data_IF_852240310301
#
_entry.id   IF_852240310301
#
_cell.length_a   1.000
_cell.length_b   1.000
_cell.length_c   1.000
_cell.angle_alpha   90.00
_cell.angle_beta   90.00
_cell.angle_gamma   90.00
#
_symmetry.space_group_name_H-M   'P 1'
#
loop_
_entity.id
_entity.type
_entity.pdbx_description
1 polymer ?
#
# COMPACT_ATOMS: atom_id res chain seq x y z
N UNK A 1 -10.39 6.25 23.13
CA UNK A 1 -11.97 6.08 22.09
C UNK A 1 -12.96 6.85 22.38
N UNK A 2 -13.17 7.14 23.72
CA UNK A 2 -14.87 7.56 24.38
C UNK A 2 -15.10 9.08 23.92
N UNK A 3 -13.59 9.90 23.83
CA UNK A 3 -13.66 11.40 23.44
C UNK A 3 -13.47 11.51 22.61
N UNK A 4 -12.77 10.60 21.57
CA UNK A 4 -12.72 10.90 20.27
C UNK A 4 -13.84 10.47 19.37
N UNK A 5 -14.81 9.83 19.96
CA UNK A 5 -16.16 9.27 19.60
C UNK A 5 -17.30 10.60 19.78
N UNK A 6 -17.13 11.66 20.61
CA UNK A 6 -17.68 12.68 20.61
C UNK A 6 -17.15 13.67 19.47
N UNK A 7 -16.40 13.76 19.58
CA UNK A 7 -15.39 15.01 18.84
C UNK A 7 -16.06 14.63 16.91
N UNK A 8 -15.80 13.58 16.69
CA UNK A 8 -16.67 12.72 15.44
C UNK A 8 -17.66 13.35 15.22
N UNK A 9 -18.37 13.03 16.32
CA UNK A 9 -20.12 14.10 16.36
C UNK A 9 -20.36 15.35 16.55
N UNK A 10 -19.45 15.86 17.05
CA UNK A 10 -19.63 17.64 16.79
C UNK A 10 -18.74 18.00 15.58
N UNK A 11 -17.71 17.70 14.82
CA UNK A 11 -17.13 17.91 13.79
C UNK A 11 -17.57 17.20 12.00
N UNK A 12 -18.35 16.19 12.56
CA UNK A 12 -18.56 15.50 11.00
C UNK A 12 -18.40 16.13 9.95
N UNK A 13 -17.98 17.14 9.04
CA UNK A 13 -17.51 17.26 7.66
C UNK A 13 -16.19 17.55 7.61
N UNK A 14 -15.54 18.48 8.80
CA UNK A 14 -14.08 19.14 9.47
C UNK A 14 -12.99 18.39 9.79
N UNK A 15 -14.08 17.44 10.36
CA UNK A 15 -12.93 15.97 10.71
C UNK A 15 -11.87 15.40 9.95
N UNK A 16 -12.70 15.04 8.76
CA UNK A 16 -12.32 14.48 7.70
C UNK A 16 -11.40 15.31 6.90
N UNK A 17 -10.99 16.52 6.79
CA UNK A 17 -10.38 17.25 6.13
C UNK A 17 -8.62 17.18 6.94
N UNK A 18 -8.91 17.30 8.35
CA UNK A 18 -7.64 16.95 9.05
C UNK A 18 -7.20 15.71 8.68
N UNK A 19 -5.52 15.38 7.65
CA UNK A 19 -4.91 14.61 7.75
C UNK A 19 -4.88 13.58 8.99
N UNK A 20 -4.71 14.59 10.07
CA UNK A 20 -4.30 13.48 11.86
C UNK A 20 -5.78 12.43 12.10
N UNK A 21 -7.13 13.18 12.04
CA UNK A 21 -7.88 12.89 11.88
C UNK A 21 -8.57 11.71 11.70
N UNK A 22 -7.85 11.60 10.06
CA UNK A 22 -7.97 10.34 9.07
C UNK A 22 -7.34 9.41 9.77
N UNK A 23 -6.03 9.31 10.05
CA UNK A 23 -5.27 8.56 10.88
C UNK A 23 -6.17 8.04 12.17
N UNK A 24 -6.12 8.25 12.84
CA UNK A 24 -6.86 8.15 14.19
C UNK A 24 -8.46 7.34 13.98
N UNK A 25 -9.28 7.44 13.00
CA UNK A 25 -10.22 6.64 12.24
C UNK A 25 -9.57 5.46 11.88
N UNK A 26 -8.56 5.06 11.02
CA UNK A 26 -8.04 4.60 10.31
C UNK A 26 -7.39 3.37 11.79
N UNK A 27 -6.43 3.78 12.84
CA UNK A 27 -6.72 2.90 14.16
C UNK A 27 -7.42 2.27 14.66
N UNK A 28 -9.09 3.31 15.20
CA UNK A 28 -10.33 3.04 15.36
C UNK A 28 -10.74 2.16 14.79
N UNK A 29 -10.85 1.94 13.22
CA UNK A 29 -11.32 0.98 12.17
C UNK A 29 -10.76 -0.17 12.29
N UNK A 30 -9.32 -0.55 11.92
CA UNK A 30 -8.29 -1.61 12.25
C UNK A 30 -8.39 -2.13 14.02
N UNK A 31 -8.43 -1.56 14.79
CA UNK A 31 -9.09 -1.79 16.50
C UNK A 31 -10.03 -3.00 16.55
N UNK A 32 -11.44 -2.21 15.89
CA UNK A 32 -12.50 -3.11 16.00
C UNK A 32 -12.59 -3.80 15.27
N UNK A 33 -12.02 -3.96 13.82
CA UNK A 33 -11.83 -5.12 13.02
C UNK A 33 -11.29 -6.45 13.40
N UNK A 34 -9.91 -5.93 14.30
CA UNK A 34 -9.16 -6.98 14.75
C UNK A 34 -10.06 -7.71 15.79
N UNK A 35 -10.87 -7.05 16.58
CA UNK A 35 -11.91 -7.56 17.70
C UNK A 35 -12.59 -8.59 17.05
N UNK A 36 -13.21 -7.99 16.19
CA UNK A 36 -13.67 -8.67 15.13
C UNK A 36 -13.73 -9.93 14.86
N UNK A 37 -12.20 -9.96 13.87
CA UNK A 37 -11.76 -10.77 13.10
C UNK A 37 -11.00 -12.04 14.96
N UNK A 38 -10.67 -11.24 15.70
CA UNK A 38 -10.33 -12.41 16.50
C UNK A 38 -11.67 -13.41 17.26
N UNK A 39 -12.67 -12.84 17.55
CA UNK A 39 -13.96 -13.34 17.70
C UNK A 39 -14.60 -14.67 16.60
N UNK A 40 -13.98 -14.17 15.34
CA UNK A 40 -14.21 -15.16 14.70
C UNK A 40 -13.09 -16.67 14.68
N UNK A 41 -12.32 -16.18 14.66
CA UNK A 41 -10.69 -17.07 15.27
C UNK A 41 -11.12 -17.83 16.05
N UNK A 42 -11.76 -17.18 17.54
CA UNK A 42 -11.91 -17.86 18.36
C UNK A 42 -12.91 -19.51 18.25
N UNK A 43 -14.07 -18.44 17.52
CA UNK A 43 -15.05 -19.68 17.22
C UNK A 43 -14.63 -21.00 16.23
N UNK A 44 -13.66 -20.50 15.31
CA UNK A 44 -13.50 -21.87 14.35
C UNK A 44 -12.36 -22.35 15.10
N UNK A 45 -11.03 -21.64 15.64
CA UNK A 45 -10.36 -22.64 16.69
C UNK A 45 -11.02 -23.59 17.65
N UNK A 46 -12.32 -23.35 18.67
CA UNK A 46 -13.00 -24.20 19.14
C UNK A 46 -14.18 -25.23 18.29
N UNK A 47 -14.05 -25.22 16.92
CA UNK A 47 -14.98 -25.86 15.85
C UNK A 47 -13.94 -26.92 15.65
N UNK A 48 -12.55 -26.63 15.39
CA UNK A 48 -11.34 -27.86 15.30
C UNK A 48 -11.29 -28.00 16.22
N UNK A 49 -11.28 -27.41 17.20
CA UNK A 49 -10.75 -28.61 18.85
C UNK A 49 -12.18 -29.60 19.21
N UNK A 50 -13.01 -29.90 19.04
CA UNK A 50 -14.37 -30.11 19.09
C UNK A 50 -14.49 -31.24 17.98
N UNK A 51 -14.29 -30.94 16.39
CA UNK A 51 -13.61 -31.96 15.61
C UNK A 51 -12.85 -32.76 15.63
N UNK A 52 -11.80 -32.49 16.60
CA UNK A 52 -10.47 -33.65 16.82
C UNK A 52 -10.55 -34.56 17.74
N UNK A 53 -11.70 -33.95 18.87
CA UNK A 53 -12.43 -34.60 19.94
C UNK A 53 -13.25 -35.56 19.56
N UNK A 54 -13.99 -35.67 18.32
CA UNK A 54 -15.41 -36.39 18.35
C UNK A 54 -14.44 -37.36 17.51
N UNK A 55 -13.17 -37.05 16.63
CA UNK A 55 -13.06 -38.40 15.79
C UNK A 55 -11.44 -38.45 16.10
N UNK A 56 -11.00 -38.55 17.26
CA UNK A 56 -10.14 -38.74 17.45
C UNK A 56 -8.40 -39.08 16.27
N UNK A 57 -8.88 -37.56 16.39
CA UNK A 57 -7.83 -37.75 14.78
C UNK A 57 -7.68 -38.70 13.64
N UNK A 58 -9.02 -39.43 13.48
CA UNK A 58 -8.70 -40.22 12.23
C UNK A 58 -9.24 -39.55 10.70
N UNK A 59 -9.63 -38.16 10.71
CA UNK A 59 -10.36 -37.56 9.56
C UNK A 59 -9.66 -36.30 9.77
N UNK A 60 -9.45 -36.02 8.25
CA UNK A 60 -8.82 -34.45 7.42
C UNK A 60 -9.37 -33.73 8.33
N UNK A 61 -8.79 -32.49 8.83
CA UNK A 61 -9.94 -31.62 9.34
C UNK A 61 -8.51 -30.05 8.16
N UNK A 62 -9.81 -29.34 7.26
CA UNK A 62 -9.37 -28.53 6.37
C UNK A 62 -8.89 -27.43 7.44
N UNK A 63 -7.85 -27.10 7.64
CA UNK A 63 -7.55 -25.45 8.44
C UNK A 63 -6.99 -24.39 7.56
N UNK A 64 -7.16 -24.41 5.84
CA UNK A 64 -6.98 -23.51 5.24
C UNK A 64 -8.07 -22.22 5.76
N UNK A 65 -9.56 -22.02 6.14
CA UNK A 65 -10.07 -21.39 6.63
C UNK A 65 -9.48 -20.88 8.27
N UNK A 66 -8.87 -21.45 8.82
CA UNK A 66 -8.93 -20.76 10.09
C UNK A 66 -6.95 -20.38 9.83
N UNK A 67 -6.08 -21.25 8.63
CA UNK A 67 -4.86 -19.79 8.11
C UNK A 67 -5.63 -18.49 7.60
N UNK A 68 -6.31 -18.29 6.78
CA UNK A 68 -7.01 -17.38 6.56
C UNK A 68 -7.17 -16.35 7.32
N UNK A 69 -8.36 -16.47 8.32
CA UNK A 69 -8.70 -15.87 9.08
C UNK A 69 -7.61 -15.74 10.28
N UNK A 70 -6.56 -16.40 10.41
CA UNK A 70 -4.97 -15.84 10.98
C UNK A 70 -4.55 -14.73 10.55
N UNK A 71 -4.33 -14.94 8.81
CA UNK A 71 -3.64 -13.96 7.76
C UNK A 71 -4.10 -12.69 8.08
N UNK A 72 -5.48 -12.28 7.81
CA UNK A 72 -6.75 -11.52 8.05
C UNK A 72 -6.43 -10.53 9.46
N UNK A 73 -5.99 -11.19 10.17
CA UNK A 73 -5.93 -10.77 11.61
C UNK A 73 -4.38 -9.74 11.66
N UNK A 74 -3.40 -10.75 11.19
CA UNK A 74 -2.11 -10.31 11.22
C UNK A 74 -2.08 -9.03 10.44
N UNK A 75 -2.65 -9.11 9.03
CA UNK A 75 -2.88 -7.88 8.32
C UNK A 75 -3.58 -6.66 8.74
N UNK A 76 -4.64 -6.88 9.81
CA UNK A 76 -5.49 -6.11 10.23
C UNK A 76 -4.37 -5.32 11.05
N UNK A 77 -3.61 -5.96 12.29
CA UNK A 77 -2.45 -5.73 13.22
C UNK A 77 -1.58 -5.32 12.87
N UNK A 78 -1.21 -5.27 11.85
CA UNK A 78 0.11 -4.45 10.43
C UNK A 78 -0.35 -3.39 10.56
N UNK A 79 -1.61 -3.29 9.89
CA UNK A 79 -2.21 -2.29 9.57
C UNK A 79 -2.11 -0.66 10.52
N UNK A 80 -2.76 -1.59 11.70
CA UNK A 80 -2.69 -0.79 13.24
C UNK A 80 -1.73 -0.23 13.86
N UNK A 81 -0.21 -1.41 13.48
CA UNK A 81 0.66 -0.90 14.07
C UNK A 81 1.29 0.20 12.93
N UNK A 82 0.82 0.48 11.39
CA UNK A 82 1.19 1.18 11.10
C UNK A 82 0.76 2.72 10.95
N UNK A 83 -0.45 2.84 11.46
CA UNK A 83 -1.70 4.37 11.89
C UNK A 83 -0.36 4.51 13.07
N UNK A 84 -0.76 3.66 14.05
CA UNK A 84 -0.06 3.97 15.28
C UNK A 84 1.48 4.64 15.18
N UNK A 85 2.35 3.90 14.31
CA UNK A 85 3.24 4.65 13.82
C UNK A 85 3.64 5.94 13.07
N UNK A 86 2.40 5.90 12.19
CA UNK A 86 2.36 7.34 11.99
C UNK A 86 1.90 8.29 12.85
N UNK A 87 0.72 8.15 13.76
CA UNK A 87 0.85 9.24 14.95
C UNK A 87 1.74 9.53 16.06
N UNK A 88 2.74 8.52 16.34
CA UNK A 88 3.98 8.34 16.69
C UNK A 88 4.75 9.68 16.26
N UNK A 89 4.88 9.49 15.05
CA UNK A 89 5.57 10.91 14.57
C UNK A 89 5.22 12.03 14.74
N UNK A 90 3.49 12.21 14.96
CA UNK A 90 3.20 13.02 15.35
C UNK A 90 3.39 13.72 16.64
N UNK A 91 3.88 13.09 17.58
CA UNK A 91 4.55 13.46 18.67
C UNK A 91 6.14 13.91 19.05
N UNK A 92 6.56 13.42 17.64
CA UNK A 92 8.19 14.14 17.22
C UNK A 92 7.81 15.44 17.15
N UNK A 93 6.72 15.96 16.86
CA UNK A 93 6.35 17.48 16.39
C UNK A 93 6.48 18.57 17.82
N UNK A 94 6.64 17.57 18.36
CA UNK A 94 6.83 18.89 20.19
C UNK A 94 8.18 18.99 19.67
N UNK A 95 9.42 18.58 19.28
CA UNK A 95 10.92 19.31 19.01
C UNK A 95 10.30 20.47 18.48
N UNK A 96 10.82 21.39 18.55
CA UNK A 96 10.36 22.97 17.53
C UNK A 96 11.74 22.82 16.00
N UNK A 97 12.55 22.10 16.10
CA UNK A 97 12.70 21.99 15.32
C UNK A 97 12.32 20.84 14.00
N UNK A 98 11.66 19.62 14.62
CA UNK A 98 10.90 18.74 14.04
C UNK A 98 9.48 19.52 13.49
N UNK A 99 8.80 20.50 14.45
CA UNK A 99 7.57 21.05 13.59
C UNK A 99 8.03 22.10 12.30
N UNK A 100 9.38 23.23 12.55
CA UNK A 100 9.85 23.78 11.13
C UNK A 100 9.59 23.19 10.08
N UNK A 101 10.23 21.38 10.08
CA UNK A 101 10.76 20.83 8.68
C UNK A 101 8.62 20.20 8.23
N UNK A 102 8.49 19.74 9.13
CA UNK A 102 7.02 19.77 9.28
C UNK A 102 6.26 21.14 8.29
N UNK A 103 6.23 22.42 8.67
CA UNK A 103 5.52 23.58 8.17
C UNK A 103 6.53 23.31 6.71
N UNK A 104 7.69 23.42 6.76
CA UNK A 104 8.21 23.54 5.31
C UNK A 104 7.44 22.72 4.28
N UNK A 105 7.36 21.58 4.81
CA UNK A 105 6.50 20.24 3.74
C UNK A 105 5.28 20.78 3.29
N UNK A 106 4.89 21.10 4.30
CA UNK A 106 3.16 21.32 4.19
C UNK A 106 3.27 22.53 3.12
N UNK A 107 4.25 23.36 3.06
CA UNK A 107 3.67 25.00 2.42
C UNK A 107 4.46 24.02 1.10
N UNK A 108 5.40 23.82 0.83
CA UNK A 108 5.53 22.93 -0.54
C UNK A 108 4.91 21.55 -1.09
N UNK A 109 3.62 21.39 0.23
CA UNK A 109 3.13 20.21 -0.24
C UNK A 109 1.98 20.67 -1.56
N UNK A 110 1.49 22.07 -2.00
CA UNK A 110 0.33 22.37 -2.92
C UNK A 110 1.36 21.59 -4.21
N UNK A 111 2.62 22.63 -4.32
CA UNK A 111 3.23 22.72 -5.63
C UNK A 111 4.09 21.15 -5.65
N UNK A 112 4.00 20.03 -5.10
CA UNK A 112 4.18 18.36 -5.15
C UNK A 112 3.63 17.90 -5.74
N UNK A 113 1.57 18.11 -4.75
CA UNK A 113 0.67 17.34 -5.57
C UNK A 113 0.82 18.08 -6.88
N UNK A 114 0.95 18.97 -7.07
CA UNK A 114 0.64 19.64 -8.74
C UNK A 114 1.63 18.88 -9.73
N UNK A 115 2.61 18.53 -9.22
CA UNK A 115 3.81 18.10 -9.58
C UNK A 115 3.27 16.99 -10.31
N UNK A 116 2.97 16.07 -9.10
CA UNK A 116 2.97 14.63 -8.82
C UNK A 116 1.97 14.08 -9.93
N UNK A 117 1.17 14.72 -10.32
CA UNK A 117 -0.24 14.83 -10.98
C UNK A 117 0.33 14.64 -12.58
N UNK A 118 1.20 15.86 -12.85
CA UNK A 118 2.17 15.91 -14.12
C UNK A 118 2.89 14.56 -14.30
N UNK A 119 3.60 14.23 -13.12
CA UNK A 119 4.51 12.85 -12.87
C UNK A 119 3.50 12.00 -13.44
N UNK A 120 2.11 11.68 -12.75
CA UNK A 120 1.26 10.72 -13.12
C UNK A 120 0.81 10.62 -14.24
N UNK A 121 0.76 11.38 -15.16
CA UNK A 121 -0.01 11.30 -16.41
C UNK A 121 1.05 11.09 -17.22
N UNK A 122 2.24 11.03 -17.13
CA UNK A 122 3.82 10.52 -17.82
C UNK A 122 4.04 9.13 -17.36
N UNK A 123 3.78 8.97 -16.32
CA UNK A 123 3.98 7.68 -16.04
C UNK A 123 2.90 6.85 -16.83
N UNK A 124 1.68 7.08 -16.27
CA UNK A 124 0.49 6.23 -16.80
C UNK A 124 0.64 6.48 -18.50
N UNK A 125 1.04 7.18 -19.27
CA UNK A 125 1.06 7.05 -20.39
C UNK A 125 2.11 6.21 -21.75
N UNK A 126 3.41 6.11 -20.29
CA UNK A 126 4.46 4.81 -20.40
C UNK A 126 3.99 3.66 -19.91
N UNK A 127 3.71 3.32 -19.17
CA UNK A 127 2.54 1.96 -18.80
C UNK A 127 2.25 1.76 -19.36
N UNK A 128 0.97 3.01 -19.75
CA UNK A 128 0.27 1.83 -21.51
C UNK A 128 0.75 1.65 -22.54
N UNK A 129 1.74 2.31 -22.97
CA UNK A 129 3.11 1.95 -24.15
C UNK A 129 3.56 0.84 -23.77
N UNK A 130 4.05 0.36 -22.60
CA UNK A 130 4.90 -0.83 -22.43
C UNK A 130 4.04 -2.11 -22.33
N UNK A 131 3.26 -1.85 -21.39
CA UNK A 131 1.85 -2.92 -21.55
C UNK A 131 1.63 -3.50 -23.00
N UNK A 132 1.25 -2.24 -23.98
CA UNK A 132 0.68 -2.52 -25.17
C UNK A 132 2.06 -3.23 -25.79
N UNK A 133 3.31 -2.40 -25.87
CA UNK A 133 4.18 -3.16 -26.82
C UNK A 133 4.61 -4.44 -26.13
N UNK A 134 4.82 -5.12 -24.90
CA UNK A 134 5.79 -5.77 -24.28
C UNK A 134 4.51 -7.12 -23.85
N UNK A 135 3.37 -7.18 -23.53
CA UNK A 135 2.57 -8.13 -23.06
C UNK A 135 2.97 -8.98 -23.72
N UNK A 136 2.74 -9.31 -25.04
CA UNK A 136 3.28 -10.88 -25.44
C UNK A 136 4.54 -11.26 -25.51
N UNK A 137 5.83 -10.27 -25.20
CA UNK A 137 7.00 -10.15 -25.20
C UNK A 137 7.89 -10.70 -23.81
N UNK A 138 7.00 -9.82 -22.93
CA UNK A 138 7.57 -9.69 -21.57
C UNK A 138 6.97 -10.07 -20.41
N UNK A 139 7.23 -11.44 -19.25
CA UNK A 139 6.01 -11.67 -18.13
C UNK A 139 6.16 -10.60 -17.23
N UNK A 140 7.47 -9.73 -17.28
CA UNK A 140 7.22 -8.49 -16.19
C UNK A 140 6.78 -8.00 -16.71
N UNK A 141 5.55 -7.67 -18.11
CA UNK A 141 4.29 -6.90 -18.79
C UNK A 141 3.15 -7.74 -18.82
N UNK A 142 3.33 -8.78 -18.24
CA UNK A 142 1.91 -9.48 -18.20
C UNK A 142 0.54 -9.31 -18.01
N UNK A 143 0.70 -8.39 -16.58
CA UNK A 143 -0.50 -7.33 -16.64
C UNK A 143 0.41 -5.55 -16.17
N UNK A 144 -1.08 -5.40 -15.90
CA UNK A 144 -1.11 -3.47 -15.96
C UNK A 144 0.14 -3.55 -14.42
N UNK A 145 -0.19 -3.97 -13.61
CA UNK A 145 0.58 -4.27 -12.38
C UNK A 145 1.71 -4.61 -12.08
N UNK A 146 1.66 -5.50 -13.02
CA UNK A 146 3.15 -6.02 -13.12
C UNK A 146 3.84 -4.83 -13.93
N UNK A 147 3.43 -4.65 -14.48
CA UNK A 147 4.73 -3.38 -15.92
C UNK A 147 4.74 -2.00 -15.20
N UNK A 148 3.76 -1.43 -13.93
CA UNK A 148 4.15 -0.91 -12.88
C UNK A 148 5.38 -1.20 -12.31
N UNK A 149 5.01 -2.15 -11.60
CA UNK A 149 6.21 -2.65 -10.84
C UNK A 149 7.44 -2.60 -12.23
N UNK A 150 7.95 -2.95 -13.08
CA UNK A 150 8.38 -2.92 -14.14
C UNK A 150 9.03 -1.63 -13.69
N UNK A 151 7.90 -0.98 -14.29
CA UNK A 151 8.84 0.72 -14.31
C UNK A 151 9.11 1.34 -13.15
N UNK A 152 8.41 1.43 -12.26
CA UNK A 152 9.42 1.42 -10.65
C UNK A 152 10.82 0.85 -10.56
N UNK A 153 11.27 -0.68 -11.32
CA UNK A 153 12.16 -1.11 -11.09
C UNK A 153 13.16 -0.38 -11.88
N UNK A 154 12.72 0.08 -13.20
CA UNK A 154 13.42 0.78 -14.22
C UNK A 154 13.97 2.41 -13.64
N UNK A 155 13.18 2.76 -12.71
CA UNK A 155 13.03 4.26 -12.26
C UNK A 155 13.95 4.16 -10.86
N UNK A 156 14.53 3.08 -10.23
CA UNK A 156 15.32 2.66 -9.34
C UNK A 156 16.53 2.24 -9.49
N UNK A 157 16.71 2.18 -11.19
CA UNK A 157 17.87 1.21 -11.96
C UNK A 157 18.40 -0.06 -11.29
N UNK A 158 17.24 -0.82 -10.89
CA UNK A 158 17.23 -2.19 -10.62
C UNK A 158 16.93 -2.94 -11.51
N UNK A 159 16.23 -2.58 -12.60
CA UNK A 159 15.58 -3.43 -14.02
C UNK A 159 16.95 -3.95 -14.92
N UNK A 160 16.60 -5.11 -15.53
CA UNK A 160 17.93 -5.83 -16.14
C UNK A 160 17.57 -5.53 -17.45
N UNK A 161 17.73 -4.44 -18.26
CA UNK A 161 17.93 -4.08 -19.53
C UNK A 161 17.66 -5.03 -21.01
N UNK A 162 18.52 -5.75 -20.46
CA UNK A 162 18.82 -7.21 -21.71
C UNK A 162 17.60 -7.74 -21.95
N UNK A 163 16.42 -7.75 -21.24
CA UNK A 163 14.88 -8.49 -21.27
C UNK A 163 14.37 -7.13 -22.18
N UNK A 164 14.46 -6.09 -22.19
CA UNK A 164 13.74 -5.07 -23.49
C UNK A 164 14.74 -5.35 -24.30
N UNK A 165 15.91 -5.16 -23.99
CA UNK A 165 16.65 -5.31 -25.77
C UNK A 165 16.88 -6.40 -26.63
N UNK A 166 16.18 -7.59 -25.48
CA UNK A 166 16.07 -8.62 -26.24
C UNK A 166 14.26 -9.11 -26.93
N UNK A 167 13.50 -8.39 -25.94
CA UNK A 167 11.94 -8.07 -26.82
C UNK A 167 11.59 -7.45 -28.19
N UNK A 168 12.87 -6.33 -28.46
CA UNK A 168 12.71 -5.47 -29.78
C UNK A 168 14.10 -4.82 -30.06
N UNK A 169 14.51 -5.30 -30.93
CA UNK A 169 16.16 -4.77 -31.33
C UNK A 169 16.25 -3.19 -31.52
N UNK A 170 14.75 -2.33 -31.76
CA UNK A 170 15.14 -1.08 -31.98
C UNK A 170 13.84 -0.48 -31.30
N UNK A 171 12.38 -0.80 -30.64
CA UNK A 171 11.45 0.00 -29.88
C UNK A 171 11.96 -0.63 -28.39
N UNK A 172 12.78 -1.48 -28.63
CA UNK A 172 12.94 -2.30 -26.59
C UNK A 172 13.96 -0.89 -26.06
N UNK A 173 15.65 -0.41 -27.07
CA UNK A 173 16.38 0.46 -26.53
C UNK A 173 15.56 1.61 -26.87
N UNK A 174 14.65 2.31 -27.63
CA UNK A 174 14.35 3.70 -27.63
C UNK A 174 12.79 3.73 -26.82
N UNK A 175 12.50 2.84 -26.43
CA UNK A 175 11.20 3.17 -25.42
C UNK A 175 11.88 3.42 -23.91
N UNK A 176 13.08 2.36 -23.84
CA UNK A 176 13.46 2.03 -22.96
C UNK A 176 14.70 3.84 -22.15
N UNK A 177 15.44 4.23 -23.22
CA UNK A 177 15.96 5.63 -23.45
C UNK A 177 15.20 6.80 -23.15
N UNK A 178 13.70 6.74 -23.94
CA UNK A 178 13.13 7.80 -23.77
C UNK A 178 12.39 7.81 -22.23
N UNK A 179 12.08 6.40 -21.48
CA UNK A 179 11.47 6.53 -20.53
C UNK A 179 12.79 7.14 -19.08
N UNK A 180 13.49 6.31 -19.50
CA UNK A 180 15.06 6.93 -18.73
C UNK A 180 15.31 8.54 -18.10
N UNK A 181 15.27 8.91 -19.99
CA UNK A 181 15.25 10.38 -20.24
C UNK A 181 13.83 11.27 -19.46
N UNK A 182 13.25 11.13 -19.68
CA UNK A 182 12.20 11.95 -19.14
C UNK A 182 11.43 11.55 -17.43
N UNK A 183 11.25 10.28 -17.34
CA UNK A 183 10.99 10.03 -15.88
C UNK A 183 12.08 10.15 -15.08
N UNK A 184 13.62 9.72 -15.26
CA UNK A 184 14.29 9.73 -14.38
C UNK A 184 14.97 10.99 -14.15
N UNK A 185 15.29 11.33 -15.56
CA UNK A 185 16.40 13.03 -15.71
C UNK A 185 15.23 14.46 -15.73
N UNK A 186 14.59 14.27 -15.74
CA UNK A 186 13.35 15.68 -15.73
C UNK A 186 12.30 15.53 -14.63
N UNK A 187 11.53 14.40 -14.27
CA UNK A 187 11.02 14.04 -13.30
C UNK A 187 11.49 14.01 -11.95
N UNK A 188 12.70 13.04 -11.78
CA UNK A 188 13.14 13.07 -10.88
C UNK A 188 13.73 14.31 -10.41
#
# INVERSE_FOLDING_TARGET
MIIEIRLIFELRLKYFHQFWSLIQLGIIGCSVGSIGVYFWRFQEANRISQLFEQTNGYIYINLQLAVYVNDILTFLLGYCCFFSMIKFVELFRFNQRASLFAETLKSCAKELISFSIMFAIIFISFLSLFYLLFVSKLSSCSSLLATAQMLFEMTLMKFDASQIMGADAFLGPFCFTLFMFLVVFVCL
#
